data_IF_822750588359
#
_entry.id   IF_822750588359
#
_cell.length_a   1.000
_cell.length_b   1.000
_cell.length_c   1.000
_cell.angle_alpha   90.00
_cell.angle_beta   90.00
_cell.angle_gamma   90.00
#
_symmetry.space_group_name_H-M   'P 1'
#
loop_
_entity.id
_entity.type
_entity.pdbx_description
1 polymer ?
#
# COMPACT_ATOMS: atom_id res chain seq x y z
N UNK A 1 -11.45 10.03 8.75
CA UNK A 1 -10.25 9.27 8.78
C UNK A 1 -10.30 9.85 10.20
N UNK A 2 -10.03 8.84 11.31
CA UNK A 2 -9.68 9.32 12.31
C UNK A 2 -8.05 9.35 12.79
N UNK A 3 -7.83 10.59 13.49
CA UNK A 3 -6.10 10.61 13.83
C UNK A 3 -5.73 10.00 14.42
N UNK A 4 -4.76 9.22 13.74
CA UNK A 4 -3.85 7.93 14.40
C UNK A 4 -3.05 8.45 14.91
N UNK A 5 -2.23 9.59 14.88
CA UNK A 5 -1.11 10.29 15.10
C UNK A 5 0.24 10.07 14.52
N UNK A 6 -0.12 9.03 13.26
CA UNK A 6 0.70 8.77 12.14
C UNK A 6 0.17 9.58 10.86
N UNK A 7 1.52 10.33 10.21
CA UNK A 7 1.17 10.96 9.28
C UNK A 7 0.72 10.55 8.17
N UNK A 8 -0.96 11.32 7.65
CA UNK A 8 -0.41 10.74 5.69
C UNK A 8 0.18 11.14 5.13
N UNK A 9 0.83 10.84 3.96
CA UNK A 9 1.80 10.97 3.32
C UNK A 9 2.12 10.38 2.19
N UNK A 10 2.36 11.38 1.03
CA UNK A 10 2.68 10.08 -0.11
C UNK A 10 3.95 10.33 -0.10
N UNK A 11 4.56 8.86 -0.30
CA UNK A 11 5.87 7.88 -0.76
C UNK A 11 5.98 7.58 -2.07
N UNK A 12 6.83 7.64 -2.62
CA UNK A 12 7.35 6.38 -3.55
C UNK A 12 8.58 5.73 -3.72
N UNK A 13 8.56 4.63 -4.05
CA UNK A 13 9.28 4.05 -4.66
C UNK A 13 9.34 3.57 -6.81
N UNK A 14 9.28 4.94 -7.44
CA UNK A 14 8.85 4.54 -8.70
C UNK A 14 7.69 5.37 -8.84
N UNK A 15 6.19 5.22 -8.44
CA UNK A 15 5.19 5.41 -8.57
C UNK A 15 4.88 6.23 -7.10
N UNK A 16 4.64 7.28 -7.51
CA UNK A 16 4.22 8.55 -5.73
C UNK A 16 2.41 7.85 -5.87
N UNK A 17 2.42 7.58 -4.37
CA UNK A 17 0.87 6.74 -3.40
C UNK A 17 0.73 7.82 -2.33
N UNK A 18 -0.74 8.06 -2.27
CA UNK A 18 -0.89 8.06 -1.24
C UNK A 18 -0.99 7.27 0.26
N UNK A 19 -0.67 7.55 1.65
CA UNK A 19 -0.67 6.48 2.53
C UNK A 19 -1.53 6.75 3.48
N UNK A 20 -2.69 6.24 4.01
CA UNK A 20 -3.51 6.72 5.06
C UNK A 20 -3.72 5.96 6.03
N UNK A 21 -3.05 6.01 7.09
CA UNK A 21 -3.31 4.99 8.18
C UNK A 21 -4.39 5.54 9.04
N UNK A 22 -5.34 4.21 9.25
CA UNK A 22 -6.33 4.23 10.53
C UNK A 22 -6.27 3.46 10.94
N UNK A 23 -7.15 3.45 12.35
CA UNK A 23 -7.23 2.43 13.66
C UNK A 23 -6.90 0.88 13.68
N UNK A 24 -8.09 0.69 12.73
CA UNK A 24 -8.78 -1.09 13.14
C UNK A 24 -9.35 -1.34 12.00
N UNK A 25 -9.53 -2.64 11.64
CA UNK A 25 -9.56 -3.14 10.51
C UNK A 25 -11.40 -2.64 10.33
N UNK A 26 -11.84 -2.65 11.66
CA UNK A 26 -13.06 -1.58 10.68
C UNK A 26 -13.23 -0.67 10.28
N UNK A 27 -12.39 0.38 10.58
CA UNK A 27 -12.05 1.44 9.72
C UNK A 27 -11.63 1.35 8.21
N UNK A 28 -11.04 0.42 7.61
CA UNK A 28 -10.60 -0.42 6.70
C UNK A 28 -12.11 -0.72 5.77
N UNK A 29 -12.21 -1.77 6.84
CA UNK A 29 -13.75 -2.39 6.06
C UNK A 29 -14.89 -1.34 6.25
N UNK A 30 -14.90 -0.13 6.39
CA UNK A 30 -15.91 0.52 6.17
C UNK A 30 -15.90 1.32 4.90
N UNK A 31 -15.11 1.55 4.26
CA UNK A 31 -14.62 1.89 3.02
C UNK A 31 -15.41 1.35 1.92
N UNK A 32 -16.38 2.16 1.14
CA UNK A 32 -16.79 1.48 -0.01
C UNK A 32 -15.99 1.74 -1.16
N UNK A 33 -15.11 1.20 -1.99
CA UNK A 33 -14.69 1.79 -2.73
C UNK A 33 -15.59 1.81 -4.30
N UNK A 34 -16.10 1.56 -4.58
CA UNK A 34 -17.13 1.66 -5.13
C UNK A 34 -18.19 3.17 -5.19
N UNK A 35 -18.00 3.86 -3.49
CA UNK A 35 -18.23 5.09 -3.66
C UNK A 35 -17.24 6.15 -3.58
N UNK A 36 -15.98 5.97 -4.18
CA UNK A 36 -15.21 7.11 -3.77
C UNK A 36 -15.11 8.02 -4.94
N UNK A 37 -14.88 9.20 -4.37
CA UNK A 37 -14.76 10.68 -5.57
C UNK A 37 -13.74 10.76 -5.79
N UNK A 38 -13.71 10.28 -7.38
CA UNK A 38 -12.02 10.15 -7.85
C UNK A 38 -11.75 11.95 -8.10
N UNK A 39 -12.69 13.01 -8.15
CA UNK A 39 -12.48 13.92 -8.72
C UNK A 39 -11.94 14.68 -7.41
N UNK A 40 -12.92 14.35 -6.14
CA UNK A 40 -11.74 14.95 -4.81
C UNK A 40 -11.11 14.59 -4.62
N UNK A 41 -10.69 13.40 -4.74
CA UNK A 41 -8.99 12.21 -4.63
C UNK A 41 -8.29 13.55 -5.33
N UNK A 42 -8.75 13.67 -6.81
CA UNK A 42 -7.77 14.02 -7.79
C UNK A 42 -7.19 15.78 -7.42
N UNK A 43 -8.15 16.46 -6.84
CA UNK A 43 -8.02 17.79 -6.19
C UNK A 43 -7.21 17.46 -4.86
N UNK A 44 -7.53 16.50 -4.08
CA UNK A 44 -6.38 16.74 -2.85
C UNK A 44 -5.32 16.20 -3.22
N UNK A 45 -4.74 15.83 -4.26
CA UNK A 45 -3.80 14.89 -4.82
C UNK A 45 -3.20 16.29 -5.29
N UNK A 46 -3.69 17.04 -6.02
CA UNK A 46 -3.03 18.51 -7.16
C UNK A 46 -2.69 19.49 -5.66
N UNK A 47 -3.42 19.61 -4.45
CA UNK A 47 -2.97 20.05 -3.16
C UNK A 47 -1.68 19.70 -2.46
N UNK A 48 -1.77 17.98 -2.54
CA UNK A 48 -0.58 17.41 -1.47
C UNK A 48 0.46 17.45 -2.47
N UNK A 49 0.72 17.39 -4.02
CA UNK A 49 1.98 17.10 -4.61
C UNK A 49 1.90 18.22 -5.82
N UNK A 50 1.48 19.63 -6.33
CA UNK A 50 1.43 20.09 -6.96
C UNK A 50 2.52 20.60 -8.24
N UNK A 51 3.46 19.51 -7.99
CA UNK A 51 5.13 19.64 -8.55
C UNK A 51 5.13 18.44 -9.54
N UNK A 52 4.99 17.17 -8.95
CA UNK A 52 4.85 15.85 -9.41
C UNK A 52 3.21 15.46 -9.30
N UNK A 53 2.68 15.10 -10.06
CA UNK A 53 1.17 14.56 -10.08
C UNK A 53 1.87 12.91 -9.77
N UNK A 54 0.82 12.49 -8.30
CA UNK A 54 0.29 11.27 -7.60
C UNK A 54 -0.35 10.59 -8.81
N UNK A 55 -0.17 9.37 -8.09
CA UNK A 55 -0.89 8.44 -9.71
C UNK A 55 -2.95 8.35 -9.00
N UNK A 56 -2.91 9.41 -8.56
CA UNK A 56 -4.56 9.61 -7.87
C UNK A 56 -4.67 7.92 -7.07
N UNK A 57 -3.98 7.33 -6.36
CA UNK A 57 -3.64 5.77 -5.85
C UNK A 57 -3.82 6.03 -4.60
N UNK A 58 -4.34 6.02 -3.95
CA UNK A 58 -5.00 5.79 -2.02
C UNK A 58 -4.36 4.49 -1.62
N UNK A 59 -3.01 3.92 -0.49
CA UNK A 59 -3.19 2.91 0.05
C UNK A 59 -3.57 3.19 1.59
N UNK A 60 -4.52 2.50 2.39
CA UNK A 60 -5.10 3.12 3.46
C UNK A 60 -4.36 1.97 3.84
N UNK A 61 -3.93 2.00 5.31
CA UNK A 61 -3.33 0.96 6.65
C UNK A 61 -3.99 0.87 7.68
N UNK A 62 -3.42 -0.25 8.10
CA UNK A 62 -4.12 -0.37 9.18
C UNK A 62 -2.76 -1.83 10.22
N UNK A 63 -2.53 -1.45 11.73
CA UNK A 63 -1.73 -2.57 11.96
C UNK A 63 -2.33 -3.94 12.62
N UNK A 64 -3.59 -3.49 12.74
CA UNK A 64 -4.93 -4.73 12.55
C UNK A 64 -4.23 -5.68 11.87
N UNK A 65 -4.23 -6.73 12.38
CA UNK A 65 -4.55 -7.76 10.66
C UNK A 65 -5.56 -9.14 11.21
N UNK A 66 -6.02 -9.64 9.57
CA UNK A 66 -6.93 -10.71 9.77
C UNK A 66 -5.75 -11.96 10.20
N UNK A 67 -5.14 -11.85 10.05
CA UNK A 67 -3.89 -12.69 9.88
C UNK A 67 -2.44 -12.86 10.85
N UNK A 68 -2.35 -13.97 11.53
CA UNK A 68 -1.77 -13.51 12.54
C UNK A 68 -0.11 -13.39 11.38
N UNK A 69 -0.02 -13.90 10.56
CA UNK A 69 1.04 -13.82 9.95
C UNK A 69 1.54 -12.91 9.33
N UNK A 70 0.65 -11.86 9.11
CA UNK A 70 0.50 -9.95 8.56
C UNK A 70 0.94 -9.38 9.66
N UNK A 71 1.78 -8.23 9.28
CA UNK A 71 1.90 -7.26 10.07
C UNK A 71 1.36 -5.96 9.64
N UNK A 72 0.90 -6.06 8.81
CA UNK A 72 0.02 -5.02 8.08
C UNK A 72 -1.20 -5.25 7.02
N UNK A 73 -2.46 -4.74 7.49
CA UNK A 73 -3.42 -4.75 6.78
C UNK A 73 -3.74 -3.80 5.75
N UNK A 74 -4.21 -3.57 4.55
CA UNK A 74 -3.94 -2.92 3.45
C UNK A 74 -5.31 -3.21 2.55
N UNK A 75 -5.70 -1.72 2.05
CA UNK A 75 -6.31 -2.03 0.54
C UNK A 75 -5.80 -0.61 -0.10
N UNK A 76 -5.89 -1.07 -1.19
CA UNK A 76 -5.59 0.16 -3.11
C UNK A 76 -6.61 0.58 -3.33
N UNK A 77 -7.22 1.86 -3.69
CA UNK A 77 -8.04 2.43 -4.49
C UNK A 77 -7.21 3.57 -5.56
N UNK A 78 -7.78 3.18 -6.51
CA UNK A 78 -7.23 4.80 -7.43
C UNK A 78 -8.33 4.78 -8.65
N UNK A 79 -9.36 5.49 -8.15
CA UNK A 79 -10.71 5.63 -9.13
C UNK A 79 -10.50 6.60 -10.41
N UNK A 80 -9.30 7.61 -10.30
CA UNK A 80 -8.99 7.89 -11.13
C UNK A 80 -8.49 7.49 -12.25
N UNK A 81 -7.59 6.01 -12.40
CA UNK A 81 -7.70 5.23 -13.30
C UNK A 81 -8.61 3.95 -13.87
N UNK A 82 -9.39 4.42 -12.73
CA UNK A 82 -10.68 3.47 -13.08
C UNK A 82 -10.64 1.87 -12.39
N UNK A 83 -9.59 2.12 -11.30
CA UNK A 83 -9.61 1.01 -10.61
C UNK A 83 -10.36 1.51 -9.22
N UNK A 84 -11.34 0.75 -9.08
CA UNK A 84 -12.23 0.98 -7.87
C UNK A 84 -11.40 0.20 -6.38
N UNK A 85 -10.84 -0.52 -6.97
CA UNK A 85 -9.76 -1.35 -5.72
C UNK A 85 -9.22 -2.52 -6.04
N UNK A 86 -7.18 -2.60 -5.67
CA UNK A 86 -6.64 -3.60 -6.71
C UNK A 86 -6.49 -4.73 -5.09
N UNK A 87 -6.72 -5.56 -5.45
CA UNK A 87 -6.50 -6.79 -4.83
C UNK A 87 -4.78 -7.16 -4.53
N UNK A 88 -3.58 -6.72 -4.88
CA UNK A 88 -2.26 -6.64 -5.05
C UNK A 88 -1.70 -6.03 -5.29
N UNK A 89 -1.25 -4.56 -5.05
CA UNK A 89 -0.65 -3.41 -5.26
C UNK A 89 0.88 -3.78 -5.34
N UNK A 90 2.28 -4.24 -5.73
CA UNK A 90 3.66 -4.22 -5.79
C UNK A 90 4.36 -2.80 -5.52
N UNK A 91 3.70 -1.98 -6.75
CA UNK A 91 4.22 -0.87 -6.54
C UNK A 91 3.70 -0.27 -5.38
N UNK A 92 2.74 -0.06 -4.38
CA UNK A 92 2.16 0.48 -3.65
C UNK A 92 3.01 -0.11 -2.17
N UNK A 93 3.15 -1.20 -2.69
CA UNK A 93 3.54 -2.06 -1.24
C UNK A 93 5.09 -2.02 -1.38
N UNK A 94 5.77 -1.51 -2.14
CA UNK A 94 7.69 -1.03 -1.89
C UNK A 94 7.39 0.34 -1.14
N UNK A 95 6.51 1.54 -1.32
CA UNK A 95 6.27 2.94 -0.49
C UNK A 95 5.84 2.57 0.54
N UNK A 96 4.94 1.55 0.84
CA UNK A 96 4.52 0.81 1.95
C UNK A 96 5.82 0.60 2.98
N UNK A 97 6.64 -0.11 2.68
CA UNK A 97 7.37 -1.04 3.37
C UNK A 97 8.36 0.26 3.84
N UNK A 98 8.55 1.50 3.12
CA UNK A 98 9.73 2.43 3.43
C UNK A 98 8.92 3.35 4.53
N UNK A 99 7.55 3.58 3.91
CA UNK A 99 6.53 4.23 5.15
C UNK A 99 6.65 3.52 6.61
N UNK A 100 6.67 2.61 7.19
CA UNK A 100 6.69 1.31 7.74
C UNK A 100 7.58 1.57 8.50
N UNK A 101 8.86 1.90 7.70
CA UNK A 101 10.31 1.41 8.42
C UNK A 101 10.14 3.05 9.07
N UNK A 102 10.30 4.21 8.06
CA UNK A 102 10.58 5.45 7.97
C UNK A 102 9.96 5.98 9.60
N UNK A 103 8.57 5.42 9.35
CA UNK A 103 8.07 6.10 10.60
C UNK A 103 7.34 5.12 12.19
N UNK A 104 8.77 3.75 12.00
CA UNK A 104 8.92 3.23 13.13
C UNK A 104 7.27 2.64 13.50
N UNK A 105 6.60 2.51 12.63
CA UNK A 105 5.58 1.81 13.08
C UNK A 105 5.43 0.03 13.00
N UNK A 106 6.86 -0.34 12.57
CA UNK A 106 6.56 -1.68 13.01
C UNK A 106 8.64 -1.99 13.74
N UNK A 107 8.58 -2.77 14.12
CA UNK A 107 10.34 -2.96 14.59
C UNK A 107 10.94 -3.15 13.31
N UNK A 108 12.22 -2.51 13.31
CA UNK A 108 13.20 -2.78 12.22
C UNK A 108 14.23 -3.79 12.33
N UNK A 109 14.37 -4.65 11.53
CA UNK A 109 15.29 -5.78 11.65
C UNK A 109 16.84 -5.32 10.94
N UNK A 110 17.70 -4.34 11.18
CA UNK A 110 18.69 -4.55 10.43
C UNK A 110 19.56 -5.96 9.77
N UNK A 111 20.37 -5.95 8.69
CA UNK A 111 20.37 -5.07 7.85
C UNK A 111 19.09 -4.95 6.78
N UNK A 112 18.45 -6.17 6.96
CA UNK A 112 17.19 -5.92 6.01
C UNK A 112 15.44 -6.36 6.55
N UNK A 113 14.33 -5.64 6.70
CA UNK A 113 13.25 -5.96 7.85
C UNK A 113 12.07 -6.36 6.93
N UNK A 114 11.79 -7.35 7.18
CA UNK A 114 10.73 -8.29 6.36
C UNK A 114 9.69 -8.20 6.52
N UNK A 115 8.34 -7.34 6.16
CA UNK A 115 7.25 -7.50 6.26
C UNK A 115 6.08 -7.73 5.49
N UNK A 116 5.05 -8.58 6.31
CA UNK A 116 4.25 -9.35 5.51
C UNK A 116 2.79 -8.42 5.28
N UNK A 117 2.18 -8.02 4.51
CA UNK A 117 1.16 -7.38 4.45
C UNK A 117 0.39 -8.22 4.17
N UNK A 118 -1.13 -8.21 4.46
CA UNK A 118 -2.12 -8.51 3.86
C UNK A 118 -3.31 -7.64 2.87
N UNK A 119 -3.71 -7.95 1.99
CA UNK A 119 -4.57 -6.70 1.11
C UNK A 119 -5.62 -8.11 0.15
N UNK A 120 -6.54 -7.06 -0.37
CA UNK A 120 -7.49 -7.86 -1.32
C UNK A 120 -8.66 -8.98 -0.73
N UNK A 121 -8.61 -8.60 0.74
CA UNK A 121 -9.92 -9.38 1.22
C UNK A 121 -10.88 -8.67 0.77
N UNK A 122 -11.45 -7.57 1.17
CA UNK A 122 -12.57 -6.98 1.16
C UNK A 122 -12.97 -6.67 -0.72
N UNK A 123 -11.72 -6.92 -1.14
CA UNK A 123 -12.31 -7.24 -2.61
C UNK A 123 -12.51 -8.81 -3.45
N UNK A 124 -12.49 -9.46 -2.13
CA UNK A 124 -13.00 -10.67 -2.25
C UNK A 124 -11.16 -11.81 -2.92
N UNK A 125 -10.22 -11.26 -3.32
CA UNK A 125 -9.40 -11.84 -3.57
C UNK A 125 -7.97 -11.65 -2.57
N UNK A 126 -8.11 -12.37 -1.32
CA UNK A 126 -7.30 -12.10 -0.31
C UNK A 126 -5.27 -12.63 -1.02
N UNK A 127 -4.94 -11.89 -0.55
CA UNK A 127 -3.59 -11.68 -1.43
C UNK A 127 -2.34 -11.71 -0.26
N UNK A 128 -0.86 -11.99 -0.33
CA UNK A 128 -0.24 -12.01 0.95
C UNK A 128 0.78 -11.57 0.02
N UNK A 129 1.78 -10.22 0.85
CA UNK A 129 2.56 -9.56 0.08
C UNK A 129 3.90 -9.40 0.68
N UNK A 130 5.04 -10.07 0.35
CA UNK A 130 6.21 -9.79 1.34
C UNK A 130 7.12 -8.57 0.52
N UNK A 131 7.54 -7.58 1.90
CA UNK A 131 8.42 -6.57 2.01
C UNK A 131 9.41 -6.65 2.19
N UNK A 132 10.35 -6.80 1.90
CA UNK A 132 12.08 -6.59 2.31
C UNK A 132 12.23 -5.36 1.84
N UNK A 133 12.81 -4.24 3.21
CA UNK A 133 13.43 -2.80 3.62
C UNK A 133 14.91 -2.97 3.75
N UNK A 134 15.95 -2.36 3.41
CA UNK A 134 17.42 -2.70 3.50
C UNK A 134 17.58 -1.22 4.35
N UNK A 135 17.89 -1.49 5.31
CA UNK A 135 18.52 0.25 6.19
C UNK A 135 17.24 0.52 7.36
N UNK A 136 17.74 1.37 7.70
CA UNK A 136 17.07 1.85 8.49
C UNK A 136 16.01 3.13 8.71
N UNK A 137 15.34 3.60 9.71
CA UNK A 137 14.87 4.98 9.57
C UNK A 137 15.79 6.21 9.33
N UNK A 138 15.76 7.06 7.90
CA UNK A 138 16.83 7.65 7.89
C UNK A 138 17.36 7.63 6.83
N UNK A 139 17.72 5.96 6.51
CA UNK A 139 18.68 5.14 5.94
C UNK A 139 18.31 4.53 5.03
N UNK A 140 16.96 4.67 4.35
CA UNK A 140 16.57 3.46 3.48
C UNK A 140 17.13 3.25 2.20
N UNK A 141 17.88 2.12 1.79
CA UNK A 141 18.79 1.70 0.61
C UNK A 141 17.89 1.13 -0.60
N UNK A 142 17.22 0.19 -0.17
CA UNK A 142 16.78 -0.82 -1.36
C UNK A 142 15.23 -1.06 -0.28
N UNK A 143 14.40 -1.30 -1.66
CA UNK A 143 13.02 -2.02 -0.88
C UNK A 143 12.37 -2.85 -2.33
N UNK A 144 12.80 -4.50 -2.02
CA UNK A 144 11.80 -5.59 -2.38
C UNK A 144 10.59 -5.48 -2.52
N UNK A 145 10.00 -5.93 -3.43
CA UNK A 145 8.26 -6.66 -3.18
C UNK A 145 8.65 -7.73 -3.87
N UNK A 146 7.58 -8.92 -3.30
CA UNK A 146 7.60 -9.97 -3.42
C UNK A 146 6.07 -11.25 -3.72
N UNK A 147 5.65 -12.12 -3.40
CA UNK A 147 4.69 -12.89 -3.80
C UNK A 147 4.59 -14.09 -4.30
N UNK A 148 4.07 -14.84 -3.63
CA UNK A 148 3.54 -16.41 -4.28
C UNK A 148 2.42 -15.96 -5.27
N UNK A 149 3.14 -16.95 -6.76
CA UNK A 149 2.22 -16.75 -7.95
C UNK A 149 1.82 -18.39 -8.35
N UNK A 150 0.66 -18.12 -9.07
CA UNK A 150 0.38 -19.49 -9.11
C UNK A 150 0.48 -19.66 -10.99
N UNK A 151 1.01 -20.36 -11.51
CA UNK A 151 1.04 -20.45 -13.10
C UNK A 151 -0.33 -20.63 -13.69
N UNK A 152 -0.97 -19.99 -14.71
CA UNK A 152 -2.15 -20.45 -14.92
C UNK A 152 -2.40 -20.92 -16.48
N UNK A 153 -1.30 -20.11 -17.68
CA UNK A 153 -1.09 -20.23 -18.59
C UNK A 153 0.01 -20.14 -19.53
N UNK A 154 0.52 -21.01 -19.97
CA UNK A 154 2.17 -21.27 -20.83
C UNK A 154 1.79 -20.92 -22.44
N UNK A 155 2.53 -20.17 -22.95
CA UNK A 155 2.44 -19.58 -24.68
C UNK A 155 3.40 -19.45 -25.21
N UNK A 156 3.50 -19.53 -26.66
CA UNK A 156 4.66 -19.00 -27.16
C UNK A 156 4.21 -17.83 -28.47
N UNK A 157 4.50 -16.94 -27.94
CA UNK A 157 4.63 -15.42 -29.05
C UNK A 157 5.32 -15.69 -30.43
N UNK A 158 4.81 -15.70 -31.22
CA UNK A 158 5.30 -15.71 -33.09
C UNK A 158 5.15 -14.91 -33.79
N UNK A 159 6.24 -13.80 -34.13
CA UNK A 159 5.98 -12.50 -34.94
C UNK A 159 7.32 -12.71 -36.10
#
# INVERSE_FOLDING_TARGET
VTATGRPVQVVSTGIRQLYVPVRSLRDVASINSRQLDAAALSALFAELDPVERCSDAVMVLTLETTSPAAAVHTRMFAPGLGINEDPATGSASGGLGAYLVEHRLLPATPPTTTIVAEQGLEAGRPSRITIEVDGAPGAIRMVRVGGQTVPLIEGVLAW
#
